data_IF_552751082852
#
_entry.id   IF_552751082852
#
_cell.length_a   1.000
_cell.length_b   1.000
_cell.length_c   1.000
_cell.angle_alpha   90.00
_cell.angle_beta   90.00
_cell.angle_gamma   90.00
#
_symmetry.space_group_name_H-M   'P 1'
#
loop_
_entity.id
_entity.type
_entity.pdbx_description
1 polymer ?
#
# COMPACT_ATOMS: atom_id res chain seq x y z
N UNK A 1 0.04 14.98 20.33
CA UNK A 1 -0.81 14.08 19.70
C UNK A 1 -0.55 13.85 18.14
N UNK A 2 0.31 12.73 17.43
CA UNK A 2 0.27 12.58 16.32
C UNK A 2 -1.10 12.58 15.43
N UNK A 3 -1.64 13.50 14.29
CA UNK A 3 -2.84 12.98 13.93
C UNK A 3 -3.12 12.71 12.56
N UNK A 4 -4.05 11.76 12.16
CA UNK A 4 -4.06 11.17 11.19
C UNK A 4 -3.74 11.81 9.98
N UNK A 5 -3.17 11.50 8.74
CA UNK A 5 -3.68 12.18 7.71
C UNK A 5 -4.90 12.19 7.01
N UNK A 6 -5.56 13.07 6.36
CA UNK A 6 -6.81 13.11 6.06
C UNK A 6 -6.74 12.49 4.32
N UNK A 7 -7.47 11.78 3.53
CA UNK A 7 -7.27 11.66 2.32
C UNK A 7 -8.91 12.70 2.05
N UNK A 8 -8.25 13.23 0.33
CA UNK A 8 -9.08 14.15 0.19
C UNK A 8 -9.31 14.11 -1.38
N UNK A 9 -8.64 12.76 -1.76
CA UNK A 9 -8.66 12.48 -3.04
C UNK A 9 -9.36 11.50 -3.59
N UNK A 10 -10.90 11.62 -3.77
CA UNK A 10 -12.09 11.12 -4.36
C UNK A 10 -12.03 9.78 -4.04
N UNK A 11 -13.06 8.85 -4.94
CA UNK A 11 -13.21 7.73 -4.36
C UNK A 11 -11.79 6.70 -5.13
N UNK A 12 -10.48 5.97 -4.79
CA UNK A 12 -10.40 4.68 -5.41
C UNK A 12 -11.07 3.74 -6.07
N UNK A 13 -10.56 3.45 -6.90
CA UNK A 13 -11.21 2.16 -7.56
C UNK A 13 -10.74 1.25 -6.91
N UNK A 14 -11.46 0.03 -6.84
CA UNK A 14 -11.04 -1.38 -6.79
C UNK A 14 -9.48 -1.68 -7.15
N UNK A 15 -8.40 -2.32 -6.17
CA UNK A 15 -7.50 -2.96 -6.82
C UNK A 15 -7.08 -4.16 -6.27
N UNK A 16 -7.22 -4.99 -6.71
CA UNK A 16 -6.55 -6.37 -6.23
C UNK A 16 -7.19 -7.03 -5.12
N UNK A 17 -8.51 -6.79 -5.50
CA UNK A 17 -9.95 -6.89 -4.26
C UNK A 17 -9.97 -5.77 -3.14
N UNK A 18 -8.94 -4.85 -3.17
CA UNK A 18 -8.92 -3.90 -1.73
C UNK A 18 -10.27 -2.69 -2.09
N UNK A 19 -10.86 -2.35 -1.33
CA UNK A 19 -11.78 -1.42 -1.78
C UNK A 19 -11.25 -0.12 -1.31
N UNK A 20 -12.10 1.17 -1.53
CA UNK A 20 -11.55 2.33 -1.35
C UNK A 20 -10.75 2.53 0.19
N UNK A 21 -12.12 2.60 1.29
CA UNK A 21 -11.51 2.41 2.32
C UNK A 21 -10.24 1.58 2.82
N UNK A 22 -10.02 0.19 2.37
CA UNK A 22 -9.35 -0.23 2.56
C UNK A 22 -7.75 0.37 2.27
N UNK A 23 -7.48 0.95 1.03
CA UNK A 23 -6.96 1.82 0.84
C UNK A 23 -6.55 2.27 1.39
N UNK A 24 -7.03 3.50 1.69
CA UNK A 24 -6.94 4.83 2.37
C UNK A 24 -6.69 4.09 4.07
N UNK A 25 -6.83 3.38 4.48
CA UNK A 25 -6.48 2.80 5.79
C UNK A 25 -5.09 2.42 6.02
N UNK A 26 -5.03 1.51 4.58
CA UNK A 26 -3.12 1.39 4.45
C UNK A 26 -2.42 2.82 4.14
N UNK A 27 -3.29 3.38 3.76
CA UNK A 27 -1.78 4.92 3.41
C UNK A 27 -1.82 5.67 4.60
N UNK A 28 -3.12 5.35 5.27
CA UNK A 28 -3.06 6.38 6.53
C UNK A 28 -2.08 5.83 7.49
N UNK A 29 -1.70 4.08 7.53
CA UNK A 29 -1.16 3.82 8.28
C UNK A 29 0.60 4.14 8.10
N UNK A 30 0.57 3.59 6.75
CA UNK A 30 1.89 4.05 6.20
C UNK A 30 2.44 5.44 6.70
N UNK A 31 1.44 6.25 6.32
CA UNK A 31 1.73 7.46 7.17
C UNK A 31 1.91 8.05 8.02
N UNK A 32 1.23 6.72 8.92
CA UNK A 32 1.39 7.42 10.46
C UNK A 32 2.92 6.90 11.19
N UNK A 33 3.22 5.24 10.57
CA UNK A 33 4.17 5.08 10.72
C UNK A 33 5.44 6.00 11.00
N UNK A 34 5.81 6.67 9.59
CA UNK A 34 6.40 8.17 9.21
C UNK A 34 6.21 8.89 10.36
N UNK A 35 5.09 9.37 10.67
CA UNK A 35 5.16 10.59 11.15
C UNK A 35 5.56 9.95 12.36
N UNK A 36 5.35 9.29 13.29
CA UNK A 36 5.76 8.65 13.94
C UNK A 36 7.11 8.19 14.37
N UNK A 37 8.19 8.16 13.48
CA UNK A 37 8.99 7.56 13.43
C UNK A 37 9.72 6.44 12.95
N UNK A 38 8.53 5.35 12.88
CA UNK A 38 8.48 3.86 13.27
C UNK A 38 9.09 2.84 11.54
N UNK A 39 9.04 4.49 10.72
CA UNK A 39 9.69 4.33 9.33
C UNK A 39 9.84 5.08 8.59
N UNK A 40 11.10 4.98 8.02
CA UNK A 40 11.90 6.39 6.93
C UNK A 40 10.77 6.79 5.92
N UNK A 41 10.44 8.32 5.64
CA UNK A 41 10.40 8.33 4.64
C UNK A 41 11.48 7.67 2.85
N UNK A 42 10.05 7.39 2.36
CA UNK A 42 10.39 6.65 1.28
C UNK A 42 11.63 7.78 0.27
N UNK A 43 13.03 6.88 0.08
CA UNK A 43 14.22 7.72 -0.53
C UNK A 43 14.56 6.76 -1.56
N UNK A 44 14.33 5.91 -1.84
CA UNK A 44 14.93 4.83 -2.80
C UNK A 44 14.39 3.70 -3.42
N UNK A 45 13.92 4.08 -4.82
CA UNK A 45 13.39 3.09 -5.49
C UNK A 45 13.55 1.51 -5.75
N UNK A 46 12.93 0.77 -4.59
CA UNK A 46 13.37 -0.77 -4.92
C UNK A 46 13.49 -1.24 -6.09
N UNK A 47 12.96 -0.75 -6.83
CA UNK A 47 13.13 -1.71 -8.41
C UNK A 47 14.28 -1.27 -9.12
N UNK A 48 14.48 0.51 -9.37
CA UNK A 48 15.43 0.90 -10.50
C UNK A 48 16.42 1.29 -9.37
N UNK A 49 16.82 1.53 -8.34
CA UNK A 49 17.08 2.47 -7.34
C UNK A 49 17.13 4.14 -7.66
N UNK A 50 16.41 4.26 -7.95
CA UNK A 50 16.32 5.83 -8.57
C UNK A 50 15.88 6.52 -7.37
N UNK A 51 16.30 7.98 -6.90
CA UNK A 51 16.16 8.57 -5.56
C UNK A 51 15.16 9.68 -6.21
N UNK A 52 14.35 9.69 -7.40
CA UNK A 52 13.86 11.11 -7.39
C UNK A 52 12.32 10.58 -7.41
N UNK A 53 11.36 11.62 -6.40
CA UNK A 53 10.05 11.57 -5.97
C UNK A 53 9.51 9.85 -6.12
N UNK A 54 10.26 9.50 -5.00
CA UNK A 54 10.30 8.52 -4.47
C UNK A 54 8.72 8.31 -3.21
N UNK A 55 7.80 7.52 -3.69
CA UNK A 55 6.91 7.33 -2.32
C UNK A 55 6.68 5.41 -2.09
N UNK A 56 5.87 5.78 -1.21
CA UNK A 56 5.46 4.07 -0.95
C UNK A 56 4.57 3.84 -2.13
N UNK A 57 4.37 2.73 -1.88
CA UNK A 57 3.41 1.88 -2.14
C UNK A 57 3.26 0.49 -1.83
N UNK A 58 1.31 0.12 -1.78
CA UNK A 58 1.16 -1.09 -1.40
C UNK A 58 0.81 -2.07 -2.06
N UNK A 59 1.33 -3.18 -2.33
CA UNK A 59 -0.10 -4.31 -3.12
C UNK A 59 -0.55 -5.23 -2.28
N UNK A 60 -0.60 -4.66 -1.56
CA UNK A 60 -1.28 -5.87 0.15
C UNK A 60 -1.33 -4.81 1.06
N UNK A 61 -2.82 -3.85 0.94
CA UNK A 61 -3.01 -3.01 1.81
C UNK A 61 -3.07 -3.23 3.30
N UNK A 62 -3.22 -4.62 3.28
CA UNK A 62 -3.57 -5.26 4.99
C UNK A 62 -2.05 -5.59 5.49
N UNK A 63 -0.87 -5.24 4.88
CA UNK A 63 0.50 -5.01 5.57
C UNK A 63 0.84 -3.60 5.08
N UNK A 64 1.96 -3.21 6.37
CA UNK A 64 2.51 -2.34 6.77
C UNK A 64 3.92 -2.23 6.18
N UNK A 65 4.29 -3.09 5.30
CA UNK A 65 5.96 -3.30 4.57
C UNK A 65 5.06 -2.66 3.31
N UNK A 66 5.69 -1.49 3.29
CA UNK A 66 5.10 -1.18 1.35
C UNK A 66 7.02 -1.23 0.75
N UNK A 67 6.43 -0.85 -0.68
CA UNK A 67 7.97 -0.97 -1.30
C UNK A 67 7.69 0.63 -1.69
N UNK A 68 9.16 1.26 -1.32
CA UNK A 68 9.55 2.66 -2.57
C UNK A 68 9.46 2.33 -3.53
N UNK A 69 8.77 3.57 -4.58
CA UNK A 69 8.71 3.08 -5.40
C UNK A 69 8.80 4.81 -6.73
N UNK A 70 9.95 4.72 -7.27
CA UNK A 70 9.73 6.60 -8.05
C UNK A 70 8.48 6.78 -8.95
N UNK A 71 8.40 7.56 -8.91
CA UNK A 71 6.44 8.18 -9.85
C UNK A 71 6.89 7.57 -10.74
N UNK A 72 7.69 7.14 -11.80
CA UNK A 72 7.89 7.09 -12.97
C UNK A 72 7.13 5.57 -13.01
N UNK A 73 8.04 4.90 -11.85
CA UNK A 73 7.55 3.04 -11.83
C UNK A 73 6.24 2.66 -10.86
N UNK A 74 5.80 3.80 -10.37
CA UNK A 74 4.42 3.41 -9.32
C UNK A 74 3.68 3.74 -9.85
N UNK A 75 3.33 4.66 -11.16
CA UNK A 75 2.03 4.41 -12.00
C UNK A 75 2.33 3.79 -13.04
N UNK A 76 3.30 2.88 -13.59
CA UNK A 76 3.45 2.14 -14.44
C UNK A 76 2.36 0.92 -13.78
N UNK A 77 3.13 0.64 -12.64
CA UNK A 77 2.63 -0.41 -11.72
C UNK A 77 0.99 -0.15 -11.42
N UNK A 78 0.44 0.67 -11.42
CA UNK A 78 -0.63 1.41 -11.02
C UNK A 78 -1.71 1.05 -12.43
N UNK A 79 -1.53 1.47 -13.82
CA UNK A 79 -1.49 0.51 -14.88
C UNK A 79 -1.20 -0.52 -15.38
N UNK A 80 -0.44 -1.64 -14.70
CA UNK A 80 -0.11 -2.83 -15.54
C UNK A 80 -1.05 -3.51 -15.97
N UNK A 81 -2.66 -3.76 -15.25
CA UNK A 81 -3.98 -4.16 -15.57
C UNK A 81 -4.06 -3.28 -17.07
N UNK A 82 -3.99 -1.99 -17.35
CA UNK A 82 -4.55 -1.54 -18.36
C UNK A 82 -4.24 -1.61 -19.86
N UNK A 83 -1.99 -1.56 -19.14
CA UNK A 83 -1.43 -1.14 -20.18
C UNK A 83 -0.28 -2.17 -19.19
N UNK A 84 -0.14 -3.79 -19.89
CA UNK A 84 0.23 -4.88 -19.39
C UNK A 84 2.39 -4.86 -19.83
N UNK A 85 2.57 -4.39 -21.22
CA UNK A 85 3.40 -4.41 -21.62
C UNK A 85 4.33 -3.25 -21.21
N UNK A 86 3.63 -2.21 -21.09
CA UNK A 86 4.50 -0.92 -20.06
C UNK A 86 5.12 -1.67 -19.11
N UNK A 87 4.48 -2.32 -18.35
CA UNK A 87 5.19 -3.04 -16.92
C UNK A 87 5.65 -4.08 -17.10
N UNK A 88 5.94 -5.18 -18.44
CA UNK A 88 6.51 -6.01 -18.93
C UNK A 88 8.52 -5.17 -18.88
N UNK A 89 8.34 -4.53 -19.98
CA UNK A 89 9.49 -3.93 -20.08
C UNK A 89 10.29 -3.29 -18.97
N UNK A 90 9.34 -2.59 -17.75
CA UNK A 90 10.29 -2.55 -16.18
C UNK A 90 10.85 -3.56 -16.10
N UNK A 91 9.88 -5.13 -15.63
CA UNK A 91 10.28 -6.11 -15.31
C UNK A 91 11.62 -6.55 -16.30
N UNK A 92 11.43 -6.51 -17.55
CA UNK A 92 12.41 -7.49 -18.17
C UNK A 92 13.73 -6.25 -18.25
N UNK A 93 13.67 -5.29 -17.80
CA UNK A 93 14.61 -4.18 -17.70
C UNK A 93 15.44 -4.37 -16.18
N UNK A 94 14.94 -4.35 -15.11
CA UNK A 94 15.32 -4.54 -13.86
C UNK A 94 15.30 -6.19 -13.20
N UNK A 95 14.54 -7.08 -13.52
CA UNK A 95 14.72 -8.06 -12.60
C UNK A 95 15.47 -8.85 -13.27
N UNK A 96 16.39 -10.09 -12.38
CA UNK A 96 17.68 -10.37 -12.48
C UNK A 96 17.69 -11.80 -12.23
N UNK A 97 15.79 -12.83 -11.78
CA UNK A 97 16.38 -13.78 -11.49
C UNK A 97 14.75 -14.46 -12.01
N UNK A 98 13.85 -12.58 -11.91
CA UNK A 98 12.40 -13.17 -11.66
C UNK A 98 11.74 -13.63 -10.79
N UNK A 99 12.16 -13.90 -9.44
CA UNK A 99 11.71 -14.42 -8.04
C UNK A 99 11.57 -12.71 -7.43
N UNK A 100 12.07 -11.91 -8.17
CA UNK A 100 11.65 -10.58 -7.36
C UNK A 100 10.56 -10.17 -7.00
N UNK A 101 10.09 -9.42 -6.03
CA UNK A 101 8.57 -9.18 -5.84
C UNK A 101 7.56 -8.45 -6.49
N UNK A 102 8.15 -7.66 -7.74
CA UNK A 102 7.68 -6.97 -8.62
C UNK A 102 7.28 -7.68 -10.34
N UNK A 103 8.41 -8.76 -10.38
CA UNK A 103 8.23 -9.90 -11.12
C UNK A 103 7.35 -10.57 -11.58
N UNK A 104 7.12 -11.14 -10.11
CA UNK A 104 5.44 -12.00 -9.80
C UNK A 104 4.36 -11.82 -9.53
N UNK A 105 4.71 -10.52 -9.59
CA UNK A 105 3.04 -9.82 -9.68
C UNK A 105 2.05 -10.11 -11.23
N UNK A 106 0.99 -10.43 -10.50
CA UNK A 106 -0.29 -10.99 -11.68
C UNK A 106 -0.38 -9.83 -12.46
N UNK A 107 -0.51 -10.32 -13.57
CA UNK A 107 -1.06 -9.23 -14.93
C UNK A 107 -2.27 -9.13 -14.84
N UNK A 108 -3.05 -9.34 -14.19
CA UNK A 108 -4.39 -9.64 -14.10
C UNK A 108 -4.67 -8.68 -12.77
N UNK A 109 -6.29 -8.47 -12.79
CA UNK A 109 -6.44 -8.06 -11.45
C UNK A 109 -6.74 -9.75 -10.43
N UNK A 110 -6.30 -9.26 -9.29
CA UNK A 110 -6.78 -10.49 -8.36
C UNK A 110 -7.62 -9.99 -7.31
N UNK A 111 -8.33 -10.95 -6.80
CA UNK A 111 -9.53 -10.66 -5.37
C UNK A 111 -8.09 -11.17 -4.24
N UNK A 112 -6.66 -10.58 -4.30
CA UNK A 112 -6.36 -10.84 -3.30
C UNK A 112 -6.67 -10.12 -1.71
N UNK A 113 -7.33 -9.48 -1.50
CA UNK A 113 -8.18 -9.35 -0.52
C UNK A 113 -8.88 -9.75 -0.01
N UNK A 114 -9.62 -10.75 -0.62
CA UNK A 114 -10.98 -11.65 -0.33
C UNK A 114 -9.90 -12.66 0.27
N UNK A 115 -9.19 -13.14 -0.52
CA UNK A 115 -8.24 -14.42 -0.65
C UNK A 115 -7.48 -14.21 0.94
N UNK A 116 -7.37 -12.77 1.24
CA UNK A 116 -6.23 -13.08 2.84
C UNK A 116 -7.51 -12.56 3.97
N UNK A 117 -8.50 -12.08 3.83
CA UNK A 117 -10.05 -12.64 4.68
C UNK A 117 -10.49 -13.51 4.66
N UNK A 118 -10.25 -14.95 3.40
CA UNK A 118 -10.88 -15.69 4.05
C UNK A 118 -9.47 -16.68 4.31
N UNK A 119 -8.24 -16.07 4.35
CA UNK A 119 -7.67 -16.96 5.10
C UNK A 119 -7.09 -16.87 6.35
N UNK A 120 -7.37 -15.55 7.27
CA UNK A 120 -7.34 -14.95 7.90
C UNK A 120 -8.15 -14.01 8.86
N UNK A 121 -9.47 -14.38 8.32
CA UNK A 121 -10.64 -13.81 9.17
C UNK A 121 -10.71 -12.16 8.75
N UNK A 122 -12.12 -11.14 8.60
CA UNK A 122 -12.19 -10.23 8.27
C UNK A 122 -11.10 -9.42 9.34
N UNK A 123 -11.02 -9.56 9.86
CA UNK A 123 -10.40 -8.61 11.24
C UNK A 123 -8.97 -8.17 10.83
N UNK A 124 -8.41 -9.16 9.59
CA UNK A 124 -7.37 -8.43 8.56
C UNK A 124 -7.30 -7.08 8.04
N UNK A 125 -8.63 -6.88 7.85
CA UNK A 125 -8.97 -5.11 7.20
C UNK A 125 -8.91 -4.19 8.44
N UNK A 126 -8.67 -4.98 10.15
CA UNK A 126 -7.83 -3.71 10.70
C UNK A 126 -6.67 -3.66 11.08
N UNK A 127 -6.05 -2.70 10.11
CA UNK A 127 -4.93 -2.76 10.06
C UNK A 127 -3.78 -1.92 11.14
N UNK A 128 -4.58 -1.15 12.01
CA UNK A 128 -4.41 -0.25 12.95
C UNK A 128 -3.95 -1.45 13.65
N UNK A 129 -4.93 -2.39 14.59
CA UNK A 129 -4.88 -3.29 15.60
C UNK A 129 -3.80 -4.75 15.12
N UNK A 130 -2.98 -4.61 14.07
CA UNK A 130 -2.26 -5.54 13.43
C UNK A 130 -0.64 -4.89 13.45
N UNK A 131 -0.76 -3.65 13.41
CA UNK A 131 0.66 -2.85 13.55
C UNK A 131 1.18 -3.19 14.62
N UNK A 132 2.78 -3.85 15.19
CA UNK A 132 3.79 -3.70 16.17
C UNK A 132 3.51 -2.47 16.67
N UNK A 133 3.22 -1.65 17.60
CA UNK A 133 3.92 -0.58 17.93
C UNK A 133 4.07 -0.32 18.93
N UNK A 134 5.59 0.15 19.29
CA UNK A 134 6.66 0.25 20.76
C UNK A 134 5.23 1.04 21.53
N UNK A 135 5.53 0.57 23.13
CA UNK A 135 4.78 1.06 24.35
C UNK A 135 5.22 2.42 24.11
N UNK A 136 3.68 3.28 24.26
CA UNK A 136 3.77 4.70 24.30
C UNK A 136 3.07 5.86 23.11
N UNK A 137 3.72 4.50 21.72
CA UNK A 137 2.72 4.84 20.52
C UNK A 137 1.19 4.73 20.45
N UNK A 138 0.42 5.88 20.67
CA UNK A 138 -0.80 5.85 20.62
C UNK A 138 -1.41 5.80 19.34
N UNK A 139 -2.68 4.99 18.66
CA UNK A 139 -3.18 5.59 17.38
C UNK A 139 -4.24 6.16 17.42
N UNK A 140 -4.72 7.68 17.24
CA UNK A 140 -5.91 8.07 17.32
C UNK A 140 -6.74 7.45 16.06
N UNK A 141 -7.45 6.71 17.18
CA UNK A 141 -8.20 5.58 16.21
C UNK A 141 -9.91 6.52 15.69
N UNK A 142 -10.22 7.07 16.04
CA UNK A 142 -11.62 8.27 16.13
C UNK A 142 -11.05 8.86 14.80
N UNK A 143 -9.53 9.08 14.36
CA UNK A 143 -9.61 9.73 12.61
C UNK A 143 -9.00 8.59 11.87
N UNK A 144 -9.51 7.31 12.30
CA UNK A 144 -9.46 6.39 10.80
C UNK A 144 -10.06 6.24 9.81
N UNK A 145 -9.79 6.08 8.97
CA UNK A 145 -10.65 6.61 7.69
C UNK A 145 -12.34 5.40 7.85
N UNK A 146 -13.22 6.07 7.30
CA UNK A 146 -14.38 5.30 7.32
C UNK A 146 -15.51 5.99 6.67
N UNK A 147 -16.00 4.97 5.78
CA UNK A 147 -17.70 5.18 5.20
C UNK A 147 -18.38 6.20 6.16
N UNK A 148 -18.86 7.59 5.80
CA UNK A 148 -20.11 8.00 6.67
C UNK A 148 -21.35 7.15 6.61
N UNK A 149 -20.83 6.40 8.43
CA UNK A 149 -22.48 5.66 8.55
C UNK A 149 -21.88 4.93 9.55
N UNK A 150 -20.59 4.49 9.69
CA UNK A 150 -19.85 3.30 10.31
C UNK A 150 -19.65 3.51 11.51
N UNK A 151 -20.54 3.39 12.43
CA UNK A 151 -20.22 3.30 14.00
C UNK A 151 -18.53 2.42 14.35
N UNK A 152 -18.32 3.13 15.47
CA UNK A 152 -17.00 3.27 16.05
C UNK A 152 -16.86 1.60 16.75
#
# INVERSE_FOLDING_TARGET
MTRLRKWSWGILPVYNGFAHVERVRGWQLVSFLIDVGQMPKASVCSISGRTDRVQYHSENYYDWHPYALNQSIHLTLHQRFKSPDRWRRIVDQYAVTGEEWFARLSMAPVDLAGQLRAQHGDQIADVFNRVPLPSGIQVPRHQVYRIEGESA
#
